data_IF_454837195758
#
_entry.id   IF_454837195758
#
_cell.length_a   1.000
_cell.length_b   1.000
_cell.length_c   1.000
_cell.angle_alpha   90.00
_cell.angle_beta   90.00
_cell.angle_gamma   90.00
#
_symmetry.space_group_name_H-M   'P 1'
#
loop_
_entity.id
_entity.type
_entity.pdbx_description
1 polymer ?
#
# COMPACT_ATOMS: atom_id res chain seq x y z
N UNK A 1 -31.18 -10.31 -5.07
CA UNK A 1 -29.77 -9.68 -5.24
C UNK A 1 -29.22 -10.47 -3.73
N UNK A 2 -27.51 -10.17 -4.22
CA UNK A 2 -26.58 -10.86 -3.57
C UNK A 2 -27.38 -10.67 -1.85
N UNK A 3 -27.32 -8.85 -1.37
CA UNK A 3 -27.79 -8.84 0.08
C UNK A 3 -29.62 -8.84 0.07
N UNK A 4 -29.81 -9.39 -0.59
CA UNK A 4 -31.77 -9.15 -0.74
C UNK A 4 -32.10 -7.73 -0.14
N UNK A 5 -31.70 -6.88 -0.59
CA UNK A 5 -32.26 -5.07 -0.60
C UNK A 5 -33.49 -4.65 -0.60
N UNK A 6 -34.30 -4.65 0.56
CA UNK A 6 -35.63 -3.72 -0.05
C UNK A 6 -35.14 -2.29 -0.09
N UNK A 7 -35.71 -1.81 -1.67
CA UNK A 7 -35.25 -0.50 -2.12
C UNK A 7 -36.42 0.14 -1.66
N UNK A 8 -36.36 1.57 -1.21
CA UNK A 8 -37.33 2.46 -1.06
C UNK A 8 -36.70 3.56 -1.44
N UNK A 9 -37.97 4.85 -1.50
CA UNK A 9 -37.17 6.18 -2.21
C UNK A 9 -36.72 7.21 -1.45
N UNK A 10 -36.67 6.90 0.01
CA UNK A 10 -35.74 7.41 1.02
C UNK A 10 -35.10 6.66 1.61
N UNK A 11 -35.09 5.65 2.00
CA UNK A 11 -34.51 4.53 2.88
C UNK A 11 -34.14 3.08 2.25
N UNK A 12 -33.21 2.47 2.08
CA UNK A 12 -33.17 1.17 1.61
C UNK A 12 -32.44 0.21 2.66
N UNK A 13 -32.96 -1.41 2.48
CA UNK A 13 -32.81 -1.70 4.05
C UNK A 13 -32.32 -3.21 3.88
N UNK A 14 -30.83 -3.84 4.34
CA UNK A 14 -30.46 -5.47 4.16
C UNK A 14 -30.05 -5.54 5.78
N UNK A 15 -30.09 -7.08 6.00
CA UNK A 15 -29.19 -7.41 6.61
C UNK A 15 -27.84 -7.60 6.49
N UNK A 16 -26.98 -7.49 8.07
CA UNK A 16 -25.64 -6.92 7.72
C UNK A 16 -24.99 -8.49 7.51
N UNK A 17 -25.73 -9.90 8.07
CA UNK A 17 -25.86 -11.37 8.05
C UNK A 17 -25.88 -11.12 6.75
N UNK A 18 -26.26 -11.10 5.78
CA UNK A 18 -26.61 -11.44 4.32
C UNK A 18 -25.68 -10.75 3.54
N UNK A 19 -24.99 -9.64 3.96
CA UNK A 19 -23.79 -8.85 3.30
C UNK A 19 -22.87 -10.29 3.65
N UNK A 20 -22.10 -10.74 5.17
CA UNK A 20 -21.15 -11.38 5.38
C UNK A 20 -21.36 -12.47 4.23
N UNK A 21 -22.13 -13.56 4.31
CA UNK A 21 -22.86 -14.19 3.45
C UNK A 21 -22.58 -14.06 1.75
N UNK A 22 -22.79 -12.73 1.19
CA UNK A 22 -22.61 -12.60 0.23
C UNK A 22 -21.49 -12.38 -0.70
N UNK A 23 -20.61 -11.76 0.45
CA UNK A 23 -18.92 -11.31 0.52
C UNK A 23 -18.32 -13.46 -0.42
N UNK A 24 -18.38 -14.01 0.36
CA UNK A 24 -18.06 -15.51 0.05
C UNK A 24 -19.03 -15.88 -1.12
N UNK A 25 -20.01 -15.89 -1.54
CA UNK A 25 -20.22 -16.74 -2.22
C UNK A 25 -21.17 -15.92 -3.64
N UNK A 26 -20.79 -14.47 -3.98
CA UNK A 26 -20.87 -13.75 -5.21
C UNK A 26 -19.66 -13.11 -5.43
N UNK A 27 -19.01 -12.97 -4.66
CA UNK A 27 -17.74 -11.35 -4.59
C UNK A 27 -16.56 -12.01 -4.37
N UNK A 28 -15.90 -13.64 -3.95
CA UNK A 28 -14.90 -14.16 -4.22
C UNK A 28 -14.20 -13.85 -2.73
N UNK A 29 -14.55 -13.43 -1.51
CA UNK A 29 -14.30 -13.24 -0.40
C UNK A 29 -14.20 -14.55 0.64
N UNK A 30 -13.35 -14.32 1.35
CA UNK A 30 -13.25 -16.24 2.42
C UNK A 30 -14.04 -16.30 3.20
N UNK A 31 -14.62 -17.52 3.40
CA UNK A 31 -15.69 -17.92 4.23
C UNK A 31 -15.66 -17.60 5.75
N UNK A 32 -14.36 -17.02 5.86
CA UNK A 32 -14.13 -16.75 7.04
C UNK A 32 -14.63 -15.51 7.37
N UNK A 33 -14.97 -14.61 6.64
CA UNK A 33 -15.88 -13.27 6.42
C UNK A 33 -17.21 -13.77 7.70
N UNK A 34 -17.22 -13.30 8.70
CA UNK A 34 -18.16 -13.50 9.87
C UNK A 34 -19.08 -12.58 10.53
N UNK A 35 -20.31 -12.64 10.65
CA UNK A 35 -20.97 -11.36 11.23
C UNK A 35 -20.94 -11.48 12.50
N UNK A 36 -20.59 -10.89 13.62
CA UNK A 36 -20.70 -10.57 14.84
C UNK A 36 -21.59 -9.35 15.45
N UNK A 37 -22.81 -9.91 17.01
CA UNK A 37 -23.33 -8.93 17.61
C UNK A 37 -22.44 -8.28 18.68
N UNK A 38 -22.33 -7.13 19.24
CA UNK A 38 -21.34 -6.83 20.17
C UNK A 38 -21.86 -6.86 21.47
N UNK A 39 -23.16 -7.31 21.54
CA UNK A 39 -23.74 -7.44 22.96
C UNK A 39 -22.84 -8.78 23.17
N UNK A 40 -22.59 -10.10 22.80
CA UNK A 40 -22.03 -11.24 22.97
C UNK A 40 -20.63 -11.07 23.38
N UNK A 41 -19.96 -10.16 23.73
CA UNK A 41 -18.54 -9.52 23.99
C UNK A 41 -18.28 -8.23 25.13
N UNK A 42 -17.75 -8.24 25.55
CA UNK A 42 -16.99 -7.70 26.23
C UNK A 42 -16.37 -6.32 25.64
N UNK A 43 -16.49 -4.92 26.29
CA UNK A 43 -16.30 -3.80 25.63
C UNK A 43 -14.85 -3.96 25.13
N UNK A 44 -13.71 -4.44 25.75
CA UNK A 44 -12.62 -4.42 25.84
C UNK A 44 -12.47 -5.37 24.35
N UNK A 45 -12.68 -6.69 24.71
CA UNK A 45 -12.96 -7.86 23.72
C UNK A 45 -13.27 -7.42 22.15
N UNK A 46 -14.48 -6.72 22.46
CA UNK A 46 -14.81 -5.99 20.49
C UNK A 46 -14.24 -4.60 20.19
N UNK A 47 -13.35 -4.50 21.31
CA UNK A 47 -12.28 -3.28 20.67
C UNK A 47 -10.96 -3.74 20.09
N UNK A 48 -10.68 -4.78 21.08
CA UNK A 48 -9.51 -5.44 20.27
C UNK A 48 -9.37 -6.36 19.30
N UNK A 49 -10.92 -6.82 19.00
CA UNK A 49 -10.98 -7.51 17.71
C UNK A 49 -11.10 -6.50 16.74
N UNK A 50 -11.64 -5.09 17.10
CA UNK A 50 -11.44 -4.47 16.01
C UNK A 50 -10.31 -4.06 15.25
N UNK A 51 -9.67 -3.86 16.85
CA UNK A 51 -8.08 -3.20 16.34
C UNK A 51 -7.12 -4.33 15.83
N UNK A 52 -7.50 -5.61 15.80
CA UNK A 52 -6.92 -7.12 14.79
C UNK A 52 -6.90 -6.52 13.47
N UNK A 53 -8.79 -6.08 13.19
CA UNK A 53 -8.54 -6.69 11.46
C UNK A 53 -8.05 -5.04 11.20
N UNK A 54 -7.99 -3.76 11.94
CA UNK A 54 -7.23 -2.64 11.35
C UNK A 54 -5.77 -2.98 11.17
N UNK A 55 -5.33 -3.76 11.77
CA UNK A 55 -3.99 -3.83 12.41
C UNK A 55 -3.47 -5.10 10.94
N UNK A 56 -4.34 -5.82 10.41
CA UNK A 56 -4.47 -6.62 9.32
C UNK A 56 -4.69 -5.86 7.69
N UNK A 57 -5.15 -4.37 8.38
CA UNK A 57 -5.45 -3.91 6.97
C UNK A 57 -6.63 -4.00 6.68
N UNK A 58 -7.08 -4.23 7.08
CA UNK A 58 -8.89 -4.90 6.74
C UNK A 58 -9.52 -4.03 7.54
N UNK A 59 -10.01 -3.23 6.41
CA UNK A 59 -11.68 -2.05 7.34
C UNK A 59 -12.83 -3.35 7.60
N UNK A 60 -13.13 -2.99 8.24
CA UNK A 60 -14.22 -3.55 8.95
C UNK A 60 -15.92 -3.13 8.61
N UNK A 61 -16.41 -3.37 7.83
CA UNK A 61 -18.10 -3.12 8.01
C UNK A 61 -18.53 -3.68 9.29
N UNK A 62 -19.56 -2.39 9.90
CA UNK A 62 -20.07 -1.89 11.26
C UNK A 62 -20.92 -1.42 10.55
N UNK A 63 -22.63 -1.58 11.51
CA UNK A 63 -23.34 -1.07 12.19
C UNK A 63 -23.82 -0.61 13.26
N UNK A 64 -24.40 -0.06 14.02
CA UNK A 64 -24.91 0.94 14.51
C UNK A 64 -26.99 1.27 14.67
N UNK A 65 -27.59 1.55 15.50
CA UNK A 65 -28.32 1.73 15.64
C UNK A 65 -29.07 3.63 16.34
N UNK A 66 -29.84 3.91 16.22
CA UNK A 66 -30.67 4.79 16.42
C UNK A 66 -31.77 4.43 16.76
N UNK A 67 -32.40 4.83 18.47
CA UNK A 67 -33.68 4.57 18.88
C UNK A 67 -34.76 5.20 18.15
N UNK A 68 -34.24 6.16 17.92
CA UNK A 68 -35.66 6.50 16.87
C UNK A 68 -35.70 6.99 15.65
N UNK A 69 -34.24 6.64 14.72
CA UNK A 69 -34.23 7.19 13.72
C UNK A 69 -34.28 5.68 12.50
N UNK A 70 -33.85 4.76 13.58
CA UNK A 70 -33.18 3.55 12.77
C UNK A 70 -32.08 3.10 12.47
N UNK A 71 -31.33 1.71 11.72
CA UNK A 71 -30.03 1.71 12.00
C UNK A 71 -29.43 1.80 10.40
N UNK A 72 -27.96 2.17 10.72
CA UNK A 72 -27.45 2.33 9.66
C UNK A 72 -26.22 1.29 9.64
N UNK A 73 -25.29 1.20 8.22
CA UNK A 73 -24.37 0.66 8.15
C UNK A 73 -23.26 1.53 7.77
N UNK A 74 -22.14 0.82 8.27
CA UNK A 74 -21.04 2.23 8.09
C UNK A 74 -19.60 1.44 7.78
N UNK A 75 -18.34 2.21 7.87
CA UNK A 75 -16.81 1.20 7.71
C UNK A 75 -16.30 2.04 8.93
N UNK A 76 -15.84 0.73 9.56
CA UNK A 76 -14.44 1.30 10.47
C UNK A 76 -13.09 0.67 9.69
N UNK A 77 -12.27 1.73 9.56
CA UNK A 77 -10.97 1.95 8.91
C UNK A 77 -9.74 2.23 9.06
N UNK A 78 -9.88 3.03 10.94
CA UNK A 78 -8.69 3.02 11.47
C UNK A 78 -9.16 3.43 12.94
N UNK A 79 -8.01 3.49 13.47
CA UNK A 79 -7.78 3.71 15.00
C UNK A 79 -6.93 4.94 15.91
N UNK A 80 -6.96 5.17 17.14
CA UNK A 80 -6.44 6.36 17.78
C UNK A 80 -6.07 6.36 19.22
N UNK A 81 -4.76 5.26 19.51
CA UNK A 81 -4.67 5.02 20.73
C UNK A 81 -5.39 3.58 20.97
N UNK A 82 -6.14 3.13 21.97
CA UNK A 82 -6.77 2.60 22.43
C UNK A 82 -8.13 2.35 22.64
N UNK A 83 -8.89 3.79 22.22
CA UNK A 83 -10.89 4.16 22.66
C UNK A 83 -11.28 4.42 21.48
N UNK A 84 -10.53 5.30 20.74
CA UNK A 84 -10.93 6.17 19.50
C UNK A 84 -11.08 5.01 18.40
N UNK A 85 -11.83 4.66 17.23
CA UNK A 85 -12.22 4.34 16.30
C UNK A 85 -12.65 5.42 15.39
N UNK A 86 -11.57 5.24 13.82
CA UNK A 86 -12.16 6.00 12.97
C UNK A 86 -13.57 5.10 12.01
N UNK A 87 -14.52 6.32 11.70
CA UNK A 87 -15.32 5.76 10.97
C UNK A 87 -15.96 6.78 9.67
N UNK A 88 -16.17 5.51 8.70
CA UNK A 88 -16.51 6.64 7.00
C UNK A 88 -18.19 6.18 7.23
N UNK A 89 -18.70 6.91 7.67
CA UNK A 89 -20.02 7.04 7.16
C UNK A 89 -20.96 6.74 6.04
N UNK A 90 -20.41 6.60 4.58
CA UNK A 90 -20.94 6.57 3.74
C UNK A 90 -21.64 7.81 3.22
N UNK A 91 -21.21 8.95 3.53
CA UNK A 91 -21.85 10.06 3.40
C UNK A 91 -20.74 11.64 2.63
N UNK A 92 -20.27 10.72 1.74
CA UNK A 92 -19.34 11.53 0.83
C UNK A 92 -18.34 12.31 1.69
N UNK A 93 -17.40 11.74 2.99
CA UNK A 93 -16.72 12.40 3.92
C UNK A 93 -17.40 13.37 5.16
N UNK A 94 -19.10 13.70 4.57
CA UNK A 94 -19.53 14.42 6.10
C UNK A 94 -19.98 13.30 7.54
N UNK A 95 -19.24 14.33 8.62
CA UNK A 95 -19.17 13.62 10.10
C UNK A 95 -18.01 12.57 9.93
N UNK A 96 -17.28 11.64 9.15
CA UNK A 96 -16.04 11.14 8.97
C UNK A 96 -14.89 11.33 10.42
N UNK A 97 -14.97 10.51 10.82
CA UNK A 97 -13.54 11.15 12.10
C UNK A 97 -13.64 9.89 13.35
N UNK A 98 -13.02 10.13 13.98
CA UNK A 98 -12.44 9.12 15.36
C UNK A 98 -13.73 9.35 16.35
N UNK A 99 -14.18 8.20 16.43
CA UNK A 99 -15.10 8.11 17.91
C UNK A 99 -15.55 6.73 19.03
N UNK A 100 -15.57 7.04 20.21
CA UNK A 100 -15.90 6.35 20.97
C UNK A 100 -16.87 5.29 20.55
N UNK A 101 -16.70 3.66 20.90
CA UNK A 101 -17.93 3.23 20.46
C UNK A 101 -19.26 3.44 21.05
N UNK A 102 -18.98 3.63 22.38
CA UNK A 102 -20.46 4.18 22.98
C UNK A 102 -21.08 5.19 22.89
N UNK A 103 -19.96 5.83 22.13
CA UNK A 103 -20.70 7.37 21.75
C UNK A 103 -20.28 7.56 20.50
N UNK A 104 -21.10 6.85 19.12
CA UNK A 104 -21.33 6.79 17.83
C UNK A 104 -22.12 8.09 17.03
N UNK A 105 -21.96 9.50 17.81
CA UNK A 105 -23.05 10.25 17.59
C UNK A 105 -22.20 11.34 15.93
N UNK A 106 -23.01 10.68 14.93
CA UNK A 106 -22.67 11.95 13.54
C UNK A 106 -24.17 12.51 13.00
N UNK A 107 -23.61 13.40 13.09
CA UNK A 107 -24.87 14.63 12.52
C UNK A 107 -25.67 14.70 13.49
N UNK A 108 -27.23 14.31 13.52
CA UNK A 108 -28.28 14.40 14.31
C UNK A 108 -28.35 13.14 14.59
N UNK A 109 -27.54 11.56 14.41
CA UNK A 109 -28.04 10.58 14.88
C UNK A 109 -26.97 10.21 16.24
N UNK A 110 -27.45 8.88 16.39
CA UNK A 110 -26.89 8.07 17.63
C UNK A 110 -26.76 6.66 17.96
N UNK A 111 -25.43 6.25 16.70
CA UNK A 111 -25.59 4.72 16.56
C UNK A 111 -24.95 3.78 17.60
N UNK A 112 -25.22 4.02 18.79
CA UNK A 112 -24.60 3.15 19.84
C UNK A 112 -25.37 2.22 20.15
N UNK A 113 -26.39 2.09 20.01
CA UNK A 113 -26.92 0.75 20.26
C UNK A 113 -27.36 -0.49 19.20
N UNK A 114 -27.44 -1.23 19.61
CA UNK A 114 -27.40 -2.59 18.59
C UNK A 114 -26.42 -2.67 17.78
N UNK A 115 -25.78 -2.74 17.75
CA UNK A 115 -23.82 -2.77 17.13
C UNK A 115 -23.92 -4.48 16.54
N UNK A 116 -23.16 -4.46 15.47
CA UNK A 116 -22.49 -5.52 14.73
C UNK A 116 -21.85 -5.13 13.83
N UNK A 117 -21.00 -5.89 13.39
CA UNK A 117 -19.68 -6.20 12.65
C UNK A 117 -19.58 -7.32 11.47
N UNK A 118 -19.27 -7.14 10.39
CA UNK A 118 -18.46 -8.29 9.80
C UNK A 118 -16.71 -8.52 10.03
N UNK A 119 -16.26 -9.65 10.29
CA UNK A 119 -15.03 -9.86 10.49
C UNK A 119 -14.39 -10.54 9.79
N UNK A 120 -12.76 -10.55 9.51
CA UNK A 120 -12.41 -11.22 8.63
C UNK A 120 -12.71 -11.42 6.91
N UNK A 121 -13.08 -9.90 6.90
CA UNK A 121 -13.24 -9.59 5.27
C UNK A 121 -12.21 -9.42 4.62
N UNK A 122 -11.77 -10.59 4.09
CA UNK A 122 -10.60 -10.87 2.89
C UNK A 122 -10.70 -11.80 1.75
N UNK A 123 -9.94 -11.65 0.74
CA UNK A 123 -10.09 -11.96 -0.31
C UNK A 123 -9.98 -13.94 -0.05
N UNK A 124 -10.98 -14.73 -0.80
CA UNK A 124 -11.47 -15.87 -0.39
C UNK A 124 -10.07 -17.06 -1.13
N UNK A 125 -9.63 -16.83 -2.13
CA UNK A 125 -8.23 -17.00 -2.25
C UNK A 125 -7.48 -16.11 -1.50
N UNK A 126 -6.64 -16.62 -0.69
CA UNK A 126 -4.82 -15.89 -0.12
C UNK A 126 -4.36 -16.25 -1.93
N UNK A 127 -3.76 -14.84 -2.34
CA UNK A 127 -2.65 -14.99 -3.21
C UNK A 127 -1.26 -14.85 -2.69
N UNK A 128 -0.89 -15.92 -2.79
CA UNK A 128 0.76 -15.59 -2.39
C UNK A 128 1.01 -14.97 -3.32
N UNK A 129 2.21 -14.05 -2.89
CA UNK A 129 3.00 -13.65 -3.99
C UNK A 129 4.58 -14.06 -4.20
N UNK A 130 4.46 -14.06 -5.60
CA UNK A 130 5.97 -14.43 -6.27
C UNK A 130 6.82 -13.64 -6.53
N UNK A 131 8.03 -13.03 -6.00
CA UNK A 131 8.83 -12.50 -6.98
C UNK A 131 9.26 -13.68 -8.20
N UNK A 132 8.92 -12.31 -9.75
CA UNK A 132 9.28 -12.93 -10.57
C UNK A 132 10.70 -12.45 -10.88
N UNK A 133 10.93 -11.46 -10.40
CA UNK A 133 11.98 -10.12 -10.74
C UNK A 133 12.50 -9.92 -9.42
N UNK A 134 13.61 -10.13 -8.93
CA UNK A 134 14.28 -9.80 -7.51
C UNK A 134 15.83 -9.44 -7.59
N UNK A 135 16.13 -7.93 -7.54
CA UNK A 135 17.82 -7.22 -7.79
C UNK A 135 17.82 -7.31 -6.20
N UNK A 136 19.15 -7.88 -5.73
CA UNK A 136 19.32 -7.41 -4.70
C UNK A 136 20.79 -6.77 -4.01
N UNK A 137 21.45 -6.31 -5.84
CA UNK A 137 22.46 -6.14 -6.09
C UNK A 137 23.82 -6.47 -5.59
N UNK A 138 23.79 -7.88 -5.59
CA UNK A 138 24.58 -8.64 -4.57
C UNK A 138 26.04 -9.30 -5.92
N UNK A 139 25.46 -9.54 -6.99
CA UNK A 139 26.27 -9.67 -8.75
C UNK A 139 26.98 -8.57 -9.44
N UNK A 140 27.69 -8.42 -9.79
CA UNK A 140 28.45 -7.37 -10.47
C UNK A 140 27.30 -6.56 -11.62
N UNK A 141 26.76 -5.04 -11.26
CA UNK A 141 26.26 -4.22 -11.36
C UNK A 141 26.62 -3.10 -12.79
N UNK A 142 25.97 -3.09 -14.14
CA UNK A 142 24.78 -3.58 -14.06
C UNK A 142 24.55 -5.02 -14.56
N UNK A 143 23.57 -5.72 -14.17
CA UNK A 143 23.24 -6.84 -14.78
C UNK A 143 22.53 -6.99 -16.13
N UNK A 144 22.34 -8.65 -16.64
CA UNK A 144 22.06 -8.34 -18.05
C UNK A 144 20.59 -7.49 -17.71
N UNK A 145 20.16 -6.60 -18.91
CA UNK A 145 18.77 -6.18 -19.29
C UNK A 145 18.75 -4.54 -18.20
N UNK A 146 19.34 -4.33 -17.44
CA UNK A 146 19.67 -3.47 -16.45
C UNK A 146 20.32 -1.68 -17.35
N UNK A 147 20.05 -0.60 -16.70
CA UNK A 147 20.97 -0.21 -17.77
C UNK A 147 20.43 1.60 -16.62
N UNK A 148 21.60 1.85 -17.17
CA UNK A 148 21.59 3.95 -16.71
C UNK A 148 21.21 4.77 -17.89
N UNK A 149 20.38 6.23 -17.37
CA UNK A 149 20.74 6.93 -18.45
C UNK A 149 20.90 8.68 -17.66
N UNK A 150 21.54 9.16 -18.30
CA UNK A 150 22.00 10.34 -17.82
C UNK A 150 20.72 11.47 -18.37
N UNK A 151 19.53 12.35 -17.56
CA UNK A 151 18.39 12.79 -17.78
C UNK A 151 19.31 14.44 -17.84
N UNK A 152 19.26 14.85 -16.95
CA UNK A 152 19.94 16.49 -16.44
C UNK A 152 21.30 15.87 -16.00
N UNK A 153 21.95 16.28 -16.59
CA UNK A 153 23.59 16.09 -16.24
C UNK A 153 23.87 17.22 -15.62
N UNK A 154 25.38 17.13 -15.15
CA UNK A 154 25.65 18.09 -14.01
C UNK A 154 27.45 17.49 -13.87
N UNK A 155 27.98 18.20 -13.10
CA UNK A 155 29.42 18.56 -12.37
C UNK A 155 29.46 18.59 -10.85
N UNK A 156 29.74 17.10 -9.84
CA UNK A 156 29.94 16.04 -10.72
C UNK A 156 28.22 15.39 -11.20
N UNK A 157 28.55 14.62 -11.73
CA UNK A 157 26.92 13.49 -12.26
C UNK A 157 26.31 13.04 -11.62
N UNK A 158 25.26 12.89 -11.74
CA UNK A 158 24.23 12.20 -10.88
C UNK A 158 24.19 10.69 -11.11
N UNK A 159 25.31 9.52 -11.27
CA UNK A 159 24.99 8.36 -11.81
C UNK A 159 24.74 7.28 -10.57
N UNK A 160 24.46 6.40 -11.25
CA UNK A 160 24.29 5.10 -10.47
C UNK A 160 25.30 3.86 -10.00
N UNK A 161 25.95 4.08 -9.07
CA UNK A 161 26.71 2.76 -8.65
C UNK A 161 26.55 2.25 -7.17
N UNK A 162 27.46 0.83 -7.47
CA UNK A 162 27.23 -0.25 -6.67
C UNK A 162 27.95 0.18 -5.38
N UNK A 163 27.61 0.01 -4.46
CA UNK A 163 28.21 0.24 -3.04
C UNK A 163 28.08 -0.63 -1.99
N UNK A 164 29.16 -1.26 -1.21
CA UNK A 164 29.18 -2.01 0.32
C UNK A 164 28.32 -1.18 1.21
N UNK A 165 28.42 -0.32 1.40
CA UNK A 165 28.31 0.91 2.56
C UNK A 165 27.91 2.45 2.11
N UNK A 166 26.97 3.13 2.86
CA UNK A 166 26.33 4.16 2.56
C UNK A 166 27.33 5.34 3.42
N UNK A 167 27.97 6.81 2.28
CA UNK A 167 28.04 7.68 2.91
C UNK A 167 27.47 9.35 2.68
N UNK A 168 27.07 9.33 3.12
CA UNK A 168 25.71 10.69 3.61
C UNK A 168 24.24 10.26 2.85
N UNK A 169 23.49 9.51 3.94
CA UNK A 169 23.43 9.04 4.94
C UNK A 169 24.71 8.03 5.05
N UNK A 170 25.17 7.66 6.50
CA UNK A 170 25.56 6.85 6.73
C UNK A 170 24.64 5.25 7.17
N UNK A 171 24.90 4.60 5.80
CA UNK A 171 24.12 2.77 6.34
C UNK A 171 24.89 1.49 5.20
N UNK A 172 23.71 0.92 5.99
CA UNK A 172 24.62 -0.83 5.87
C UNK A 172 23.51 -1.22 4.57
N UNK A 173 23.57 -2.28 3.43
CA UNK A 173 22.99 -2.74 2.75
C UNK A 173 21.60 -3.21 3.61
N UNK A 174 19.88 -3.07 3.43
CA UNK A 174 19.03 -3.57 3.91
C UNK A 174 19.44 -5.36 3.76
N UNK A 175 19.64 -6.35 3.17
CA UNK A 175 20.09 -7.61 2.94
C UNK A 175 21.50 -7.71 2.39
N UNK A 176 21.96 -8.78 2.45
CA UNK A 176 23.28 -9.22 1.42
C UNK A 176 24.78 -8.27 1.57
N UNK A 177 25.29 -7.48 1.28
CA UNK A 177 26.70 -7.04 1.29
C UNK A 177 26.92 -5.83 0.34
N UNK A 178 25.96 -5.12 -0.61
CA UNK A 178 25.80 -4.63 -1.79
C UNK A 178 24.47 -4.10 -1.64
N UNK A 179 24.67 -2.50 -2.36
CA UNK A 179 23.20 -2.23 -2.68
C UNK A 179 23.36 -0.97 -3.96
N UNK A 180 22.35 -0.28 -4.77
CA UNK A 180 22.97 0.63 -5.23
C UNK A 180 22.47 1.88 -5.10
N UNK A 181 23.57 2.91 -5.15
CA UNK A 181 23.36 4.47 -4.65
C UNK A 181 22.69 5.04 -5.64
N UNK A 182 22.57 6.36 -5.60
CA UNK A 182 22.19 7.22 -6.41
C UNK A 182 23.49 8.35 -5.98
N UNK A 183 23.71 8.92 -6.70
CA UNK A 183 24.90 10.19 -6.13
C UNK A 183 24.23 11.55 -5.87
N UNK A 184 23.22 11.90 -5.23
CA UNK A 184 22.97 13.00 -5.35
C UNK A 184 23.97 14.33 -4.00
N UNK A 185 24.41 13.50 -3.20
CA UNK A 185 25.10 14.38 -2.10
C UNK A 185 26.40 15.27 -2.49
N UNK A 186 27.14 14.71 -3.58
CA UNK A 186 27.77 15.64 -4.51
C UNK A 186 27.80 16.05 -5.94
N UNK A 187 26.30 16.04 -6.35
CA UNK A 187 25.63 16.72 -7.51
C UNK A 187 24.76 17.73 -7.24
N UNK A 188 24.86 18.57 -8.05
CA UNK A 188 23.86 19.89 -8.36
C UNK A 188 22.59 19.76 -7.66
N UNK A 189 21.53 20.71 -7.82
CA UNK A 189 20.02 20.56 -7.96
C UNK A 189 19.64 20.82 -9.02
N UNK A 190 18.70 19.89 -9.52
CA UNK A 190 18.17 19.66 -10.42
C UNK A 190 18.85 18.52 -11.16
N UNK A 191 19.82 17.98 -10.77
CA UNK A 191 20.50 16.92 -11.73
C UNK A 191 19.65 15.77 -11.39
N UNK A 192 19.57 14.22 -13.04
CA UNK A 192 18.64 13.45 -12.59
C UNK A 192 19.60 12.34 -13.82
N UNK A 193 19.39 11.08 -13.14
CA UNK A 193 19.64 9.79 -13.83
C UNK A 193 18.50 9.09 -13.23
N UNK A 194 18.47 8.14 -14.38
CA UNK A 194 17.13 7.23 -14.42
C UNK A 194 17.98 5.62 -14.59
N UNK A 195 17.76 4.73 -13.38
CA UNK A 195 18.08 3.54 -13.46
C UNK A 195 17.59 2.54 -14.00
N UNK A 196 17.10 1.97 -15.08
CA UNK A 196 16.14 1.44 -15.89
C UNK A 196 16.29 -0.30 -15.80
N UNK A 197 15.21 -1.04 -15.09
CA UNK A 197 15.06 -2.39 -15.08
C UNK A 197 14.92 -2.83 -16.41
N UNK A 198 15.29 -4.38 -16.90
CA UNK A 198 15.22 -5.14 -17.59
C UNK A 198 13.47 -5.15 -18.10
N UNK A 199 13.02 -4.95 -19.82
CA UNK A 199 11.91 -5.25 -19.99
C UNK A 199 11.03 -6.66 -19.52
N UNK A 200 9.78 -5.84 -18.82
CA UNK A 200 8.78 -6.79 -18.38
C UNK A 200 7.93 -7.54 -19.10
N UNK A 201 7.44 -8.46 -19.79
CA UNK A 201 5.83 -9.03 -20.19
C UNK A 201 5.08 -9.58 -18.94
N UNK A 202 4.22 -8.17 -18.83
CA UNK A 202 3.09 -8.91 -17.81
C UNK A 202 2.12 -9.41 -18.49
N UNK A 203 2.10 -10.16 -19.78
CA UNK A 203 0.93 -11.27 -20.81
C UNK A 203 0.12 -12.16 -19.37
N UNK A 204 0.90 -12.86 -18.75
CA UNK A 204 0.45 -13.58 -17.41
C UNK A 204 0.60 -13.00 -16.04
N UNK A 205 0.92 -12.08 -15.74
CA UNK A 205 0.92 -11.59 -14.79
C UNK A 205 -0.60 -11.50 -13.79
N UNK A 206 -0.75 -11.42 -12.47
CA UNK A 206 -1.92 -10.92 -11.87
C UNK A 206 -1.29 -9.88 -10.82
N UNK A 207 -2.05 -8.62 -10.71
CA UNK A 207 -2.17 -7.65 -9.90
C UNK A 207 -0.51 -7.52 -9.59
N UNK A 208 0.26 -7.80 -10.62
CA UNK A 208 1.75 -6.92 -10.39
C UNK A 208 2.36 -5.38 -9.66
N UNK A 209 2.90 -5.72 -9.11
CA UNK A 209 3.58 -4.25 -8.52
C UNK A 209 5.02 -4.50 -8.58
N UNK A 210 5.20 -3.13 -8.25
CA UNK A 210 7.16 -2.89 -7.93
C UNK A 210 7.18 -2.99 -6.76
N UNK A 211 8.10 -3.34 -6.08
CA UNK A 211 8.75 -2.96 -4.71
C UNK A 211 10.10 -2.50 -4.85
N UNK A 212 10.63 -2.04 -3.94
CA UNK A 212 11.83 -1.42 -3.61
C UNK A 212 11.95 -0.87 -1.90
N UNK A 213 13.03 -1.71 -2.01
CA UNK A 213 13.65 -1.12 -0.16
C UNK A 213 14.62 0.33 -0.94
N UNK A 214 14.31 1.69 0.06
CA UNK A 214 14.87 2.70 -0.06
C UNK A 214 15.38 3.42 1.59
N UNK A 215 16.15 3.82 1.56
CA UNK A 215 16.99 4.19 2.73
C UNK A 215 16.49 5.37 3.20
N UNK A 216 15.30 5.94 4.00
CA UNK A 216 15.09 7.46 4.28
C UNK A 216 16.01 7.55 5.92
N UNK A 217 15.76 9.12 6.30
CA UNK A 217 16.46 9.18 7.31
C UNK A 217 15.66 10.67 7.13
N UNK A 218 15.98 11.56 8.43
CA UNK A 218 15.64 12.99 8.90
C UNK A 218 15.98 14.08 8.78
N UNK A 219 17.64 14.06 7.92
CA UNK A 219 18.37 15.28 7.50
C UNK A 219 17.90 15.41 5.84
N UNK A 220 18.18 17.04 6.17
CA UNK A 220 17.65 17.93 4.68
C UNK A 220 16.51 18.11 4.41
N UNK A 221 15.46 18.00 5.55
CA UNK A 221 14.39 17.97 5.26
C UNK A 221 13.55 19.26 4.25
N UNK A 222 14.51 20.50 3.86
CA UNK A 222 14.17 21.61 2.99
C UNK A 222 14.42 21.13 1.53
N UNK A 223 14.66 20.00 1.38
CA UNK A 223 15.73 19.33 -0.06
C UNK A 223 14.29 18.74 -0.38
N UNK A 224 12.38 19.21 -0.63
CA UNK A 224 11.60 18.47 -1.26
C UNK A 224 11.15 17.85 -2.52
N UNK A 225 12.33 18.26 -3.55
CA UNK A 225 12.62 17.48 -4.59
C UNK A 225 13.47 16.37 -5.12
N UNK A 226 14.18 15.79 -4.05
CA UNK A 226 14.93 15.20 -3.19
C UNK A 226 14.58 13.85 -3.63
N UNK A 227 14.78 12.66 -4.18
CA UNK A 227 14.14 11.45 -4.14
C UNK A 227 13.62 10.44 -5.16
N UNK A 228 12.81 9.90 -5.65
CA UNK A 228 13.03 8.64 -6.63
C UNK A 228 11.59 8.85 -6.79
N UNK A 229 11.86 8.89 -8.91
CA UNK A 229 9.89 9.28 -9.48
C UNK A 229 10.47 7.62 -9.81
N UNK A 230 9.19 6.82 -9.86
CA UNK A 230 9.00 5.76 -10.66
C UNK A 230 8.39 6.22 -11.57
N UNK A 231 8.98 6.04 -12.79
CA UNK A 231 8.37 6.22 -14.13
C UNK A 231 8.27 4.76 -15.34
N UNK A 232 7.00 4.83 -16.24
CA UNK A 232 7.02 3.93 -16.75
C UNK A 232 6.78 4.20 -17.83
N UNK A 233 7.35 2.74 -18.95
CA UNK A 233 7.35 2.81 -20.94
C UNK A 233 6.41 1.94 -21.01
N UNK A 234 5.88 1.81 -21.57
CA UNK A 234 5.04 0.33 -22.58
C UNK A 234 5.54 0.87 -23.86
N UNK A 235 6.93 1.38 -24.26
CA UNK A 235 7.58 1.71 -25.74
C UNK A 235 8.98 1.15 -25.37
N UNK A 236 9.43 1.64 -24.26
CA UNK A 236 10.91 1.52 -24.04
C UNK A 236 11.60 3.03 -24.23
N UNK A 237 10.97 3.80 -24.84
CA UNK A 237 11.16 5.70 -25.14
C UNK A 237 10.65 5.93 -24.79
N UNK A 238 9.67 6.04 -24.88
CA UNK A 238 8.79 7.74 -23.85
C UNK A 238 8.44 7.29 -22.45
N UNK A 239 8.60 8.07 -21.51
CA UNK A 239 8.45 7.95 -20.24
C UNK A 239 7.09 8.78 -19.53
N UNK A 240 6.31 7.97 -18.25
CA UNK A 240 5.55 8.94 -17.84
C UNK A 240 5.70 8.50 -16.21
N UNK A 241 5.79 9.32 -15.72
CA UNK A 241 5.91 9.45 -13.90
C UNK A 241 4.72 8.87 -13.21
N UNK A 242 4.81 7.97 -12.43
CA UNK A 242 3.61 7.24 -11.50
C UNK A 242 3.96 7.80 -10.36
N UNK A 243 4.61 7.91 -9.63
CA UNK A 243 4.81 8.64 -8.10
C UNK A 243 6.43 8.91 -7.64
N UNK A 244 6.29 9.63 -6.99
CA UNK A 244 7.50 10.68 -6.22
C UNK A 244 7.53 9.81 -5.05
N UNK A 245 8.83 9.19 -4.47
CA UNK A 245 9.04 9.28 -2.91
C UNK A 245 10.14 9.51 -2.56
N UNK A 246 10.39 11.01 -1.66
CA UNK A 246 10.95 11.92 -1.33
C UNK A 246 12.01 10.81 -0.15
N UNK A 247 13.33 11.24 -0.10
CA UNK A 247 14.27 11.03 0.35
C UNK A 247 14.33 11.39 1.85
N UNK A 248 13.52 12.66 2.20
CA UNK A 248 13.54 12.93 3.43
C UNK A 248 11.95 12.29 3.66
N UNK A 249 11.93 11.85 5.17
CA UNK A 249 10.68 11.50 6.08
C UNK A 249 11.01 11.30 7.31
N UNK A 250 10.29 11.40 8.23
CA UNK A 250 10.22 11.69 9.65
C UNK A 250 10.48 10.36 10.66
N UNK A 251 11.47 9.10 10.01
CA UNK A 251 11.67 8.51 10.40
C UNK A 251 13.31 8.07 9.75
N UNK A 252 14.17 7.17 10.26
CA UNK A 252 15.34 6.89 9.86
C UNK A 252 15.62 5.25 9.79
N UNK A 253 15.53 4.45 8.55
CA UNK A 253 16.34 2.89 8.25
C UNK A 253 15.29 2.80 6.81
N UNK A 254 15.66 2.04 6.37
CA UNK A 254 15.54 0.87 5.33
C UNK A 254 13.53 1.01 5.34
N UNK A 255 13.48 1.53 4.46
CA UNK A 255 11.67 1.38 3.89
C UNK A 255 11.15 0.88 2.73
N UNK A 256 10.13 -0.13 2.77
CA UNK A 256 9.88 -1.03 1.67
C UNK A 256 8.75 0.12 1.23
N UNK A 257 9.10 0.14 -0.32
CA UNK A 257 7.78 0.96 -1.11
C UNK A 257 6.95 0.13 -2.36
N UNK A 258 5.38 0.02 -2.39
CA UNK A 258 5.08 -0.58 -2.98
C UNK A 258 4.15 0.36 -4.21
N UNK A 259 4.41 -0.21 -5.61
CA UNK A 259 3.54 0.62 -6.80
C UNK A 259 2.68 -0.59 -7.25
N UNK A 260 1.59 0.05 -7.29
CA UNK A 260 0.88 -0.83 -8.09
C UNK A 260 1.00 -0.76 -9.38
N UNK A 261 1.09 -1.95 -10.25
CA UNK A 261 1.11 -2.13 -11.75
C UNK A 261 0.08 -2.81 -12.43
N UNK A 262 -1.05 -3.01 -11.73
CA UNK A 262 -2.31 -3.79 -12.50
C UNK A 262 -3.09 -2.76 -13.62
N UNK A 263 -3.06 -1.42 -13.78
CA UNK A 263 -3.08 -1.40 -14.81
C UNK A 263 -2.20 -1.51 -16.28
N UNK A 264 -0.85 -2.14 -15.70
CA UNK A 264 -0.03 -2.72 -17.21
C UNK A 264 -0.32 -4.06 -17.47
N UNK A 265 -0.90 -4.86 -16.50
CA UNK A 265 -1.76 -5.90 -16.95
C UNK A 265 -1.56 -6.84 -18.51
N UNK A 266 -0.95 -7.31 -18.82
CA UNK A 266 -1.30 -7.19 -20.25
C UNK A 266 -0.49 -6.86 -21.44
N UNK A 267 0.64 -6.04 -20.99
CA UNK A 267 1.38 -5.12 -21.50
C UNK A 267 3.04 -5.73 -21.33
N UNK A 268 4.02 -5.63 -22.59
CA UNK A 268 5.19 -5.34 -21.95
C UNK A 268 5.36 -4.01 -21.49
N UNK A 269 6.46 -4.07 -20.62
CA UNK A 269 6.71 -2.52 -20.18
C UNK A 269 8.09 -2.36 -19.91
N UNK A 270 8.77 -0.99 -19.82
CA UNK A 270 10.06 -0.86 -18.67
C UNK A 270 9.63 0.27 -17.20
N UNK A 271 10.25 -0.26 -16.09
CA UNK A 271 10.25 0.61 -14.93
C UNK A 271 11.64 1.96 -14.91
N UNK A 272 11.70 2.73 -14.78
CA UNK A 272 12.67 3.35 -14.55
C UNK A 272 12.25 3.96 -13.01
N UNK A 273 13.50 3.49 -12.52
CA UNK A 273 13.85 4.57 -11.24
C UNK A 273 14.90 6.02 -11.20
N UNK A 274 14.00 6.58 -11.12
CA UNK A 274 14.65 8.83 -11.49
C UNK A 274 15.11 9.06 -10.19
N UNK A 275 16.25 9.22 -10.12
CA UNK A 275 16.87 10.07 -8.91
C UNK A 275 17.16 10.95 -9.40
N UNK A 276 16.47 12.04 -8.46
CA UNK A 276 16.55 13.48 -8.28
C UNK A 276 17.58 14.13 -7.56
N UNK A 277 18.47 14.50 -7.90
CA UNK A 277 19.27 15.29 -6.84
C UNK A 277 18.95 16.85 -6.50
N UNK A 278 18.60 17.24 -5.03
CA UNK A 278 19.23 18.51 -4.24
C UNK A 278 20.26 19.30 -3.72
N UNK A 279 21.10 18.05 -3.86
CA UNK A 279 22.64 18.51 -3.14
C UNK A 279 22.40 18.10 -2.14
N UNK A 280 21.74 16.95 -1.37
CA UNK A 280 20.93 17.01 -0.25
C UNK A 280 22.14 15.59 0.18
N UNK A 281 21.65 14.19 0.63
CA UNK A 281 22.03 12.83 0.58
C UNK A 281 22.32 12.36 -0.13
N UNK A 282 22.84 11.05 -0.55
CA UNK A 282 22.74 10.26 -1.37
C UNK A 282 21.80 9.39 -0.95
N UNK A 283 20.90 8.96 -2.06
CA UNK A 283 19.69 7.63 -2.28
C UNK A 283 20.13 7.06 -2.37
N UNK A 284 19.77 5.41 -1.13
CA UNK A 284 20.50 4.13 -1.33
C UNK A 284 19.13 3.64 -1.59
N UNK A 285 19.27 2.11 -2.90
CA UNK A 285 18.32 1.65 -3.26
C UNK A 285 18.59 -0.09 -2.76
N UNK A 286 17.69 -0.83 -2.62
CA UNK A 286 17.93 -2.10 -2.24
C UNK A 286 16.75 -2.93 -2.59
N UNK A 287 16.79 -4.54 -2.92
CA UNK A 287 15.67 -5.21 -2.94
C UNK A 287 14.79 -4.55 -3.40
N UNK A 288 15.28 -4.97 -5.07
CA UNK A 288 14.24 -4.63 -6.12
C UNK A 288 13.33 -6.08 -6.65
N UNK A 289 12.39 -5.35 -6.32
CA UNK A 289 11.36 -6.95 -7.07
C UNK A 289 10.14 -6.71 -7.66
N UNK A 290 9.98 -7.34 -8.48
CA UNK A 290 7.78 -7.47 -8.86
C UNK A 290 8.13 -8.40 -8.15
N UNK A 291 6.35 -8.45 -8.15
CA UNK A 291 5.71 -9.64 -7.90
C UNK A 291 4.54 -9.93 -8.32
N UNK A 292 3.80 -11.03 -8.30
CA UNK A 292 2.37 -11.22 -9.04
C UNK A 292 1.70 -11.88 -7.46
N UNK A 293 0.31 -11.84 -7.85
CA UNK A 293 -0.76 -12.57 -6.89
C UNK A 293 -0.57 -13.83 -7.75
N UNK A 294 -0.33 -15.09 -7.38
CA UNK A 294 -0.46 -16.44 -7.68
C UNK A 294 -1.98 -17.01 -6.60
N UNK A 295 -2.67 -17.56 -7.33
CA UNK A 295 -4.06 -18.25 -6.38
C UNK A 295 -3.02 -19.71 -5.87
N UNK A 296 -3.78 -19.29 -4.60
CA UNK A 296 -2.68 -20.46 -3.68
C UNK A 296 -3.71 -22.17 -4.00
N UNK A 297 -4.53 -22.06 -4.70
CA UNK A 297 -5.27 -23.19 -5.23
C UNK A 297 -4.33 -24.38 -6.67
N UNK A 298 -3.21 -23.76 -6.49
CA UNK A 298 -1.97 -24.35 -7.53
C UNK A 298 -0.85 -25.40 -6.86
N UNK A 299 -0.86 -25.11 -5.43
CA UNK A 299 -0.20 -26.50 -4.62
C UNK A 299 -1.25 -27.35 -4.57
N UNK A 300 -0.83 -28.45 -5.71
CA UNK A 300 -1.16 -29.40 -4.87
C UNK A 300 -0.76 -30.44 -3.78
N UNK A 301 -2.00 -30.55 -3.45
CA UNK A 301 -2.11 -31.29 -1.80
C UNK A 301 -0.75 -32.39 -1.99
N UNK A 302 0.27 -32.29 -1.07
CA UNK A 302 1.35 -33.72 -0.77
C UNK A 302 0.68 -33.94 0.88
#
# INVERSE_FOLDING_TARGET
KPIDMDYGMRTSIAETGDAATSLYQYFGYNISAVYKVKADYSDETWSDMLMEELNHHRPVQYRGKDLNSGGHSFVCDGYQGTEYFHFNWGWGGSSDGYYLLSALNASSYTFSSYQKAIFGIQPGIEYQRAAELSESFENDFPETGWSQTIINDSSPSPVWSQVSSGLNPSCTPSDGTKMIQFNSYSTPDGAEARLTLPSLDLTNYRYPRLIFSMYNETSNSEKNDEGITVQISENGTDWTDLRFYPRYTLSTGWKRYYVDLTYYTGKTIWIGLSGHSANGSNIYLDQVEIDQAIPTCFMASE
#
